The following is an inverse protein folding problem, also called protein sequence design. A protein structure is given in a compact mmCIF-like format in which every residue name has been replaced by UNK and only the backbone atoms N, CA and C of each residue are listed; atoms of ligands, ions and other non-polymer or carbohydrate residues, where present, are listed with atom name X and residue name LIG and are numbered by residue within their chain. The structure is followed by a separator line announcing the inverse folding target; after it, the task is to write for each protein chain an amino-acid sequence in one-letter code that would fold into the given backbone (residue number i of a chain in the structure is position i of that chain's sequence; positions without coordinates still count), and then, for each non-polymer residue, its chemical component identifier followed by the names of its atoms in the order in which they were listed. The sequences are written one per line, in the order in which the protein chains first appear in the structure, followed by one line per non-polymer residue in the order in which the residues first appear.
data_IF_460919479624
#
_entry.id   IF_460919479624
#
_cell.length_a   1.000
_cell.length_b   1.000
_cell.length_c   1.000
_cell.angle_alpha   90.00
_cell.angle_beta   90.00
_cell.angle_gamma   90.00
#
_symmetry.space_group_name_H-M   'P 1'
#
loop_
_entity.id
_entity.type
_entity.pdbx_description
1 polymer ?
#
# COMPACT_ATOMS: atom_id res chain seq x y z
N UNK A 1 -0.94 -13.57 -12.73
CA UNK A 1 -0.66 -12.90 -12.60
C UNK A 1 0.27 -11.28 -13.04
N UNK A 2 -0.67 -10.27 -12.91
CA UNK A 2 -0.21 -8.99 -13.46
C UNK A 2 -0.36 -7.69 -12.20
N UNK A 3 0.21 -6.71 -13.06
CA UNK A 3 -0.34 -5.39 -12.41
C UNK A 3 -0.74 -4.70 -13.65
N UNK A 4 -1.64 -3.95 -13.30
CA UNK A 4 -2.52 -3.06 -14.31
C UNK A 4 -2.65 -1.58 -13.06
N UNK A 5 -2.06 -0.52 -13.72
CA UNK A 5 -2.14 0.77 -13.28
C UNK A 5 -2.89 1.38 -13.76
N UNK A 6 -3.62 2.18 -12.93
CA UNK A 6 -4.66 4.13 -13.30
C UNK A 6 -4.40 4.90 -12.29
N UNK A 7 -4.58 5.99 -12.94
CA UNK A 7 -4.65 7.63 -12.32
C UNK A 7 -5.83 7.84 -11.86
N UNK A 8 -6.26 7.70 -10.53
CA UNK A 8 -7.61 8.35 -9.84
C UNK A 8 -7.16 10.18 -9.74
N UNK A 9 -8.09 10.50 -9.75
CA UNK A 9 -8.07 12.20 -9.22
C UNK A 9 -9.09 12.50 -8.19
N UNK A 10 -9.27 11.91 -6.89
CA UNK A 10 -9.75 12.73 -5.63
C UNK A 10 -9.28 13.90 -5.68
N UNK A 11 -9.13 14.44 -4.10
CA UNK A 11 -8.01 15.98 -3.68
C UNK A 11 -6.63 15.76 -4.41
N UNK A 12 -6.33 14.56 -4.53
CA UNK A 12 -5.09 14.39 -4.90
C UNK A 12 -4.94 13.48 -6.11
N UNK A 13 -3.94 13.44 -6.53
CA UNK A 13 -3.43 12.28 -7.71
C UNK A 13 -2.81 11.13 -7.17
N UNK A 14 -4.31 10.32 -7.63
CA UNK A 14 -3.77 8.90 -6.85
C UNK A 14 -3.68 7.92 -7.42
N UNK A 15 -2.11 7.38 -7.67
CA UNK A 15 -2.02 6.07 -8.70
C UNK A 15 -2.07 4.79 -8.06
N UNK A 16 -3.40 4.10 -8.80
CA UNK A 16 -3.74 2.93 -8.04
C UNK A 16 -3.04 1.18 -8.52
N UNK A 17 -2.45 0.82 -7.87
CA UNK A 17 -1.93 -0.83 -8.63
C UNK A 17 -3.20 -2.12 -8.58
N UNK A 18 -3.77 -2.58 -9.74
CA UNK A 18 -4.46 -3.41 -9.31
C UNK A 18 -3.41 -4.56 -9.49
N UNK A 19 -3.53 -5.50 -8.42
CA UNK A 19 -3.10 -6.43 -8.52
C UNK A 19 -3.93 -8.03 -8.52
N UNK A 20 -3.77 -8.66 -9.36
CA UNK A 20 -3.79 -9.96 -9.92
C UNK A 20 -3.27 -11.16 -9.66
N UNK A 21 -3.48 -12.21 -8.70
CA UNK A 21 -2.90 -13.43 -8.78
C UNK A 21 -2.52 -13.48 -7.43
N UNK A 22 -1.66 -14.24 -6.85
CA UNK A 22 -0.92 -14.79 -5.74
C UNK A 22 0.15 -13.79 -5.28
N UNK A 23 -0.05 -13.37 -4.66
CA UNK A 23 1.04 -12.45 -4.46
C UNK A 23 2.72 -12.77 -3.83
N UNK A 24 2.94 -13.62 -4.83
CA UNK A 24 4.36 -14.31 -4.07
C UNK A 24 5.36 -13.45 -4.80
N UNK A 25 6.39 -13.94 -4.62
CA UNK A 25 8.15 -13.68 -4.62
C UNK A 25 7.83 -12.83 -6.07
N UNK A 26 7.87 -13.32 -7.07
CA UNK A 26 7.62 -12.79 -8.76
C UNK A 26 6.59 -11.85 -8.57
N UNK A 27 5.59 -11.85 -8.31
CA UNK A 27 4.61 -10.53 -8.25
C UNK A 27 4.95 -9.16 -7.15
N UNK A 28 5.53 -9.84 -5.99
CA UNK A 28 6.43 -9.00 -5.06
C UNK A 28 7.56 -7.90 -5.75
N UNK A 29 8.33 -8.80 -6.59
CA UNK A 29 9.20 -7.92 -7.46
C UNK A 29 8.71 -6.85 -8.23
N UNK A 30 7.52 -7.30 -9.09
CA UNK A 30 6.95 -7.03 -9.76
C UNK A 30 6.67 -5.37 -9.38
N UNK A 31 5.97 -6.07 -8.19
CA UNK A 31 5.16 -4.37 -7.56
C UNK A 31 6.28 -3.83 -6.67
N UNK A 32 6.99 -4.05 -6.17
CA UNK A 32 8.63 -3.04 -6.11
C UNK A 32 8.77 -2.11 -7.12
N UNK A 33 9.38 -2.90 -8.01
CA UNK A 33 9.67 -2.28 -9.52
C UNK A 33 8.89 -0.77 -10.17
N UNK A 34 7.73 -1.50 -10.43
CA UNK A 34 6.55 -0.50 -10.72
C UNK A 34 6.37 0.50 -9.56
N UNK A 35 6.06 0.14 -8.35
CA UNK A 35 5.88 1.07 -7.23
C UNK A 35 6.98 2.00 -7.23
N UNK A 36 8.61 1.76 -7.29
CA UNK A 36 9.53 2.89 -7.01
C UNK A 36 9.49 3.27 -8.62
N UNK A 37 9.85 3.14 -9.49
CA UNK A 37 9.37 3.84 -11.08
C UNK A 37 8.53 5.05 -10.92
N UNK A 38 6.76 4.69 -10.33
CA UNK A 38 5.90 5.87 -10.19
C UNK A 38 6.71 6.67 -9.05
N UNK A 39 6.99 6.18 -7.81
CA UNK A 39 7.52 7.29 -6.86
C UNK A 39 8.48 8.28 -7.36
N UNK A 40 9.32 7.64 -8.22
CA UNK A 40 10.26 8.19 -9.05
C UNK A 40 9.84 9.43 -9.63
N UNK A 41 8.97 8.97 -10.75
CA UNK A 41 8.31 9.45 -11.32
C UNK A 41 7.23 10.95 -10.58
N UNK A 42 7.20 10.85 -9.83
CA UNK A 42 6.48 11.85 -8.31
C UNK A 42 5.40 11.41 -7.95
N UNK A 43 4.57 9.95 -8.01
CA UNK A 43 3.73 9.76 -7.11
C UNK A 43 3.92 9.78 -5.42
N UNK A 44 2.91 10.56 -5.09
CA UNK A 44 3.28 10.57 -3.51
C UNK A 44 2.06 9.47 -2.84
N UNK A 45 1.09 9.22 -3.70
CA UNK A 45 -0.35 8.01 -2.78
C UNK A 45 -0.48 7.14 -3.80
N UNK A 46 -0.46 6.18 -3.24
CA UNK A 46 -0.67 4.74 -3.62
C UNK A 46 -1.77 3.95 -3.20
N UNK A 47 -2.69 3.42 -3.84
CA UNK A 47 -3.75 2.83 -3.08
C UNK A 47 -3.27 1.15 -4.15
N UNK A 48 -3.22 0.11 -3.40
CA UNK A 48 -3.17 -1.16 -4.05
C UNK A 48 -4.27 -1.96 -3.88
N UNK A 49 -4.85 -2.15 -4.91
CA UNK A 49 -6.29 -3.09 -4.69
C UNK A 49 -5.63 -4.76 -4.79
N UNK A 50 -6.30 -5.05 -4.17
CA UNK A 50 -6.19 -6.85 -3.33
C UNK A 50 -6.78 -7.69 -3.73
N UNK A 51 -8.23 -7.17 -4.04
CA UNK A 51 -9.64 -7.76 -4.52
C UNK A 51 -8.87 -9.01 -5.34
N UNK A 52 -8.01 -9.28 -6.66
CA UNK A 52 -8.08 -10.34 -6.98
C UNK A 52 -6.74 -10.63 -6.62
N UNK A 53 -6.28 -10.76 -5.18
CA UNK A 53 -5.11 -11.51 -4.56
C UNK A 53 -5.44 -12.53 -3.46
N UNK A 54 -5.60 -13.78 -3.84
CA UNK A 54 -6.31 -14.75 -2.69
C UNK A 54 -5.09 -14.93 -1.71
N UNK A 55 -3.89 -14.89 -2.22
CA UNK A 55 -2.86 -14.94 -0.80
C UNK A 55 -1.36 -14.49 -1.06
N UNK A 56 -1.17 -13.54 0.28
CA UNK A 56 0.17 -12.91 0.07
C UNK A 56 1.30 -13.49 1.10
N UNK A 57 2.62 -13.88 0.21
CA UNK A 57 3.59 -14.55 1.20
C UNK A 57 4.74 -13.16 1.77
N UNK A 58 5.23 -13.91 2.60
CA UNK A 58 6.26 -13.04 2.71
C UNK A 58 6.76 -12.07 1.78
N UNK A 59 7.51 -12.29 0.74
CA UNK A 59 8.13 -11.36 0.17
C UNK A 59 6.64 -10.24 -0.22
N UNK A 60 5.67 -10.39 -0.66
CA UNK A 60 4.74 -9.86 -1.01
C UNK A 60 5.00 -8.40 0.63
N UNK A 61 4.48 -8.79 1.42
CA UNK A 61 4.32 -8.38 3.06
C UNK A 61 5.81 -7.35 2.60
N UNK A 62 6.83 -7.51 2.47
CA UNK A 62 8.10 -6.68 2.60
C UNK A 62 7.94 -5.86 1.06
N UNK A 63 7.72 -6.20 0.05
CA UNK A 63 7.16 -5.04 -0.72
C UNK A 63 6.51 -3.96 -0.46
N UNK A 64 5.71 -4.04 0.31
CA UNK A 64 4.25 -3.28 1.30
C UNK A 64 5.18 -2.56 1.78
N UNK A 65 6.39 -2.79 2.80
CA UNK A 65 6.76 -2.40 3.54
C UNK A 65 7.82 -1.32 3.23
N UNK A 66 8.58 -1.94 1.70
CA UNK A 66 9.54 -1.03 1.50
C UNK A 66 8.32 0.12 0.41
N UNK A 67 7.60 0.06 0.20
CA UNK A 67 6.74 0.54 -0.60
C UNK A 67 6.40 2.07 0.14
N UNK A 68 5.83 1.61 1.74
CA UNK A 68 5.52 2.18 2.54
C UNK A 68 6.99 3.44 2.85
N UNK A 69 8.13 2.76 2.99
CA UNK A 69 9.37 3.54 3.53
C UNK A 69 9.79 4.57 2.44
N UNK A 70 9.69 4.07 1.35
CA UNK A 70 9.51 4.77 0.40
C UNK A 70 8.72 5.98 0.29
N UNK A 71 7.64 6.01 0.36
CA UNK A 71 6.43 6.72 0.40
C UNK A 71 6.71 8.06 1.40
N UNK A 72 6.77 7.58 2.86
CA UNK A 72 7.07 8.41 3.93
C UNK A 72 8.20 8.99 4.04
N UNK A 73 9.65 8.64 3.11
CA UNK A 73 11.12 9.36 3.02
C UNK A 73 10.87 10.54 2.11
N UNK A 74 9.67 10.26 0.87
CA UNK A 74 9.60 11.13 -0.49
C UNK A 74 8.53 11.95 0.55
N UNK A 75 7.31 11.89 1.10
CA UNK A 75 6.38 12.68 1.58
C UNK A 75 7.04 13.79 2.52
N UNK A 76 7.90 13.99 3.00
CA UNK A 76 8.16 15.22 4.06
C UNK A 76 7.55 15.23 5.11
N UNK A 77 6.89 13.91 5.52
CA UNK A 77 6.07 13.40 6.93
C UNK A 77 7.22 14.09 8.23
N UNK A 78 6.81 14.53 8.96
CA UNK A 78 7.44 15.28 10.31
C UNK A 78 8.26 14.15 10.78
N UNK A 79 9.73 13.94 10.67
CA UNK A 79 10.65 13.17 11.50
C UNK A 79 10.00 11.97 11.98
N UNK A 80 11.23 11.12 12.07
CA UNK A 80 11.00 9.65 12.40
C UNK A 80 10.25 9.19 13.39
N UNK A 81 10.56 9.80 14.71
CA UNK A 81 10.23 9.92 15.92
C UNK A 81 8.86 10.28 16.11
N UNK A 82 8.45 11.04 15.64
CA UNK A 82 6.90 11.39 15.13
C UNK A 82 6.14 10.19 14.90
N UNK A 83 6.48 9.50 13.75
CA UNK A 83 5.71 8.26 13.15
C UNK A 83 6.73 7.02 13.99
N UNK A 84 7.35 6.67 14.73
CA UNK A 84 7.67 5.74 15.46
C UNK A 84 7.23 5.93 16.75
N UNK A 85 6.36 7.27 17.38
CA UNK A 85 5.42 6.99 18.43
C UNK A 85 4.24 6.70 18.10
N UNK A 86 3.85 7.25 16.86
CA UNK A 86 2.39 6.82 16.36
C UNK A 86 2.12 4.92 15.99
N UNK A 87 3.33 4.15 15.69
CA UNK A 87 2.99 3.38 15.44
C UNK A 87 3.61 2.33 16.66
N UNK A 88 4.22 2.86 17.71
CA UNK A 88 4.43 1.81 19.15
C UNK A 88 2.77 1.97 19.40
N UNK A 89 2.29 3.36 19.41
CA UNK A 89 0.73 3.66 20.11
C UNK A 89 -0.18 2.82 19.42
N UNK A 90 -0.08 2.39 18.52
CA UNK A 90 -1.25 1.94 17.67
C UNK A 90 -2.09 3.04 16.17
N UNK A 91 -1.61 4.44 16.65
CA UNK A 91 -2.54 5.44 16.05
C UNK A 91 -1.41 5.79 14.64
N UNK A 92 -0.40 5.76 14.59
CA UNK A 92 -0.23 5.88 13.43
C UNK A 92 -0.68 5.60 11.77
N UNK A 93 -1.44 6.15 10.77
CA UNK A 93 -2.04 6.00 9.85
C UNK A 93 -1.14 6.41 8.36
N UNK A 94 -0.37 5.43 7.87
CA UNK A 94 0.34 6.11 6.82
C UNK A 94 -0.78 6.79 5.09
N UNK A 95 -0.41 8.34 5.30
CA UNK A 95 -1.36 8.94 4.69
C UNK A 95 -1.00 8.70 2.65
N UNK A 96 -0.22 8.13 2.85
CA UNK A 96 0.21 7.98 1.24
C UNK A 96 0.08 6.55 0.84
N UNK A 97 -0.24 5.65 1.82
CA UNK A 97 -0.18 4.40 1.17
C UNK A 97 -1.49 3.52 2.01
N UNK A 98 -2.19 3.06 0.91
CA UNK A 98 -3.88 2.25 1.41
C UNK A 98 -3.90 1.28 0.77
N UNK A 99 -4.65 0.59 1.36
CA UNK A 99 -5.19 -0.83 0.82
C UNK A 99 -6.52 -0.63 0.61
N UNK A 100 -7.06 -1.44 -0.80
CA UNK A 100 -8.31 -1.89 -1.33
C UNK A 100 -8.80 -2.84 -1.10
N UNK A 101 -9.65 -3.50 -0.95
CA UNK A 101 -11.00 -4.45 -0.73
C UNK A 101 -9.38 -5.96 -0.39
N UNK A 102 -9.09 -5.74 0.55
CA UNK A 102 -8.77 -7.08 0.82
C UNK A 102 -9.76 -8.47 0.45
N UNK A 103 -8.56 -9.49 0.01
CA UNK A 103 -9.36 -10.56 0.45
C UNK A 103 -9.26 -11.04 1.60
N UNK A 104 -10.18 -12.08 2.11
CA UNK A 104 -9.76 -12.53 3.66
C UNK A 104 -8.76 -13.05 4.09
N UNK A 105 -8.15 -14.12 3.10
CA UNK A 105 -6.86 -14.68 3.54
C UNK A 105 -5.63 -13.55 3.21
N UNK A 106 -5.82 -12.57 2.37
CA UNK A 106 -4.72 -11.37 2.44
C UNK A 106 -4.89 -10.47 3.77
N UNK A 107 -6.47 -10.24 4.24
CA UNK A 107 -6.00 -9.67 4.96
C UNK A 107 -6.04 -10.48 6.57
N UNK A 108 -5.92 -11.53 6.76
CA UNK A 108 -5.53 -12.57 7.80
C UNK A 108 -4.17 -12.62 7.75
N UNK A 109 -3.30 -12.48 6.57
CA UNK A 109 -1.92 -12.40 6.49
C UNK A 109 -1.46 -11.08 7.13
N UNK A 110 -1.64 -9.99 6.27
CA UNK A 110 -1.86 -8.67 6.92
C UNK A 110 -1.72 -7.69 8.61
N UNK A 111 -3.00 -8.69 9.16
CA UNK A 111 -2.97 -8.64 10.41
C UNK A 111 -1.82 -9.17 11.25
N UNK A 112 -1.94 -10.35 10.90
CA UNK A 112 -0.81 -11.16 11.25
C UNK A 112 0.61 -10.68 11.51
N UNK A 113 0.59 -9.82 10.54
CA UNK A 113 2.71 -9.01 10.51
C UNK A 113 2.52 -7.73 10.88
N UNK A 114 0.65 -7.32 11.42
CA UNK A 114 0.71 -6.15 12.06
C UNK A 114 0.37 -4.80 11.32
N UNK A 115 0.23 -5.44 9.63
CA UNK A 115 0.33 -4.15 8.74
C UNK A 115 -1.07 -3.51 8.77
N UNK A 116 -2.45 -3.91 9.39
CA UNK A 116 -3.67 -3.12 9.91
C UNK A 116 -3.13 -1.87 10.08
N UNK A 117 -2.49 -2.21 11.63
CA UNK A 117 -1.91 -1.42 12.47
C UNK A 117 -1.53 0.54 11.54
N UNK A 118 -1.53 0.19 10.54
CA UNK A 118 -0.79 1.30 10.31
C UNK A 118 -1.13 1.73 8.31
N UNK A 119 -1.72 0.53 7.92
CA UNK A 119 -1.82 0.78 6.53
C UNK A 119 -3.37 0.70 6.60
N UNK A 120 -4.51 1.61 6.45
CA UNK A 120 -5.28 2.34 6.08
C UNK A 120 -6.30 1.36 4.86
N UNK A 121 -6.82 0.47 5.34
CA UNK A 121 -8.00 -0.47 4.85
C UNK A 121 -9.14 -0.10 4.24
N UNK A 122 -9.43 0.08 2.92
CA UNK A 122 -10.83 0.57 2.57
C UNK A 122 -11.69 -0.32 1.36
N UNK A 123 -12.43 -0.42 1.15
CA UNK A 123 -13.42 -1.30 0.72
C UNK A 123 -14.26 -1.20 -0.66
N UNK A 124 -14.30 0.23 -0.96
CA UNK A 124 -14.70 0.78 -2.14
C UNK A 124 -13.53 1.70 -2.52
N UNK A 125 -13.81 1.58 -4.27
CA UNK A 125 -12.60 2.58 -4.35
C UNK A 125 -12.59 4.05 -4.72
N UNK A 126 -13.99 4.23 -5.02
CA UNK A 126 -14.45 5.76 -4.66
C UNK A 126 -14.16 6.40 -3.36
N UNK A 127 -14.36 5.81 -2.30
CA UNK A 127 -14.25 6.19 -1.18
C UNK A 127 -12.79 6.36 -0.84
N UNK A 128 -12.11 5.14 -1.58
CA UNK A 128 -10.23 4.65 -0.93
C UNK A 128 -9.90 6.32 -1.48
N UNK A 129 -10.04 6.65 -3.00
CA UNK A 129 -9.27 7.85 -3.84
C UNK A 129 -9.94 8.70 -2.79
N UNK A 130 -10.92 9.71 -2.24
CA UNK A 130 -11.18 10.39 -1.75
C UNK A 130 -10.54 10.62 -0.55
N UNK A 131 -10.27 9.30 0.14
CA UNK A 131 -9.97 9.38 1.54
C UNK A 131 -8.42 10.26 1.62
N UNK A 132 -7.55 9.90 0.61
CA UNK A 132 -5.99 10.48 0.50
C UNK A 132 -6.15 12.04 1.08
#
# INVERSE_FOLDING_TARGET
MEITTTQEQGRVAVTVFHLKGELDAVLAQQLRQQGRDAITAGARYLLLDLAEVPYIASAGLRAFQELFTLLRDGSGEKGDKAVYEGLRDGTYKSPNLKLLSPTRHALEALSMAGFDMFLEIQHNLRDAVASF
#
